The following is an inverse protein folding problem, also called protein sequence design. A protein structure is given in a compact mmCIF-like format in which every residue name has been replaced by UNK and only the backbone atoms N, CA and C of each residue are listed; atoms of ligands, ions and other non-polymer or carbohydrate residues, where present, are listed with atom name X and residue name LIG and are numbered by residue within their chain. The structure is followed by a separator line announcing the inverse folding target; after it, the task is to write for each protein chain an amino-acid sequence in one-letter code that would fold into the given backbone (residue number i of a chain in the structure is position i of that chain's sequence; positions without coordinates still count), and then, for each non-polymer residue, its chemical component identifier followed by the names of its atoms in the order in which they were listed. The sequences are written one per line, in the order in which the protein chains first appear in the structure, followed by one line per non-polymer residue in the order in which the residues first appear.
data_IF_247368940670
#
_entry.id   IF_247368940670
#
_cell.length_a   1.000
_cell.length_b   1.000
_cell.length_c   1.000
_cell.angle_alpha   90.00
_cell.angle_beta   90.00
_cell.angle_gamma   90.00
#
_symmetry.space_group_name_H-M   'P 1'
#
loop_
_entity.id
_entity.type
_entity.pdbx_description
1 polymer ?
#
# COMPACT_ATOMS: atom_id res chain seq x y z
N UNK A 1 50.10 -7.69 -7.19
CA UNK A 1 49.23 -7.17 -5.65
C UNK A 1 48.22 -7.68 -5.70
N UNK A 2 47.86 -8.26 -4.08
CA UNK A 2 46.67 -8.64 -4.29
C UNK A 2 45.48 -7.56 -3.85
N UNK A 3 44.13 -7.84 -4.06
CA UNK A 3 43.39 -6.85 -3.26
C UNK A 3 41.80 -7.18 -4.75
N UNK A 4 41.60 -8.65 -4.02
CA UNK A 4 40.29 -8.99 -4.42
C UNK A 4 39.15 -8.00 -4.31
N UNK A 5 37.86 -8.15 -4.54
CA UNK A 5 36.48 -8.01 -4.09
C UNK A 5 36.09 -5.71 -4.83
N UNK A 6 35.60 -6.19 -5.89
CA UNK A 6 34.34 -5.36 -6.42
C UNK A 6 33.13 -4.94 -5.43
N UNK A 7 33.27 -4.66 -4.22
CA UNK A 7 31.84 -4.65 -3.08
C UNK A 7 32.33 -3.21 -2.54
N UNK A 8 31.89 -2.20 -3.48
CA UNK A 8 31.17 -0.98 -2.80
C UNK A 8 29.60 -0.73 -3.59
N UNK A 9 29.04 -1.07 -2.54
CA UNK A 9 27.82 -1.21 -2.02
C UNK A 9 28.28 0.35 -1.31
N UNK A 10 27.95 1.45 -1.75
CA UNK A 10 27.85 3.20 -1.00
C UNK A 10 28.17 4.45 -2.19
N UNK A 11 27.17 5.29 -2.71
CA UNK A 11 26.90 5.88 -1.78
C UNK A 11 26.13 7.15 -2.82
N UNK A 12 24.64 7.73 -2.01
CA UNK A 12 23.90 9.22 -2.07
C UNK A 12 23.73 9.42 -3.65
N UNK A 13 22.53 9.23 -3.72
CA UNK A 13 22.05 10.62 -4.62
C UNK A 13 20.50 10.84 -3.93
N UNK A 14 20.15 11.23 -3.54
CA UNK A 14 18.69 11.84 -3.23
C UNK A 14 18.30 10.90 -1.71
N UNK A 15 18.58 11.74 -0.75
CA UNK A 15 17.89 11.67 0.59
C UNK A 15 17.99 13.38 0.88
N UNK A 16 15.89 13.73 0.16
CA UNK A 16 15.67 14.29 1.95
C UNK A 16 14.77 15.46 1.26
N UNK A 17 13.76 14.40 1.60
CA UNK A 17 12.17 14.92 1.62
C UNK A 17 11.43 16.79 1.40
N UNK A 18 10.18 16.21 0.84
CA UNK A 18 9.12 16.96 1.27
C UNK A 18 7.81 16.53 0.52
N UNK A 19 6.88 16.17 1.12
CA UNK A 19 5.24 15.92 1.05
C UNK A 19 4.84 16.77 0.25
N UNK A 20 4.38 16.74 -0.89
CA UNK A 20 2.99 16.89 -1.08
C UNK A 20 2.60 16.50 -2.52
N UNK A 21 1.71 15.72 -2.68
CA UNK A 21 1.65 15.16 -4.38
C UNK A 21 1.34 15.86 -5.40
N UNK A 22 2.09 15.46 -6.84
CA UNK A 22 1.16 15.46 -7.91
C UNK A 22 1.99 13.81 -8.45
N UNK A 23 1.38 13.31 -8.16
CA UNK A 23 0.73 12.05 -9.57
C UNK A 23 0.26 13.41 -10.72
N UNK A 24 0.74 13.00 -11.30
CA UNK A 24 0.02 13.69 -12.95
C UNK A 24 -0.52 12.52 -13.01
N UNK A 25 -2.20 12.77 -13.30
CA UNK A 25 -3.12 11.33 -13.62
C UNK A 25 -3.09 11.55 -14.98
N UNK A 26 -1.88 10.46 -15.30
CA UNK A 26 -1.73 9.40 -16.72
C UNK A 26 -2.97 8.73 -16.50
N UNK A 27 -4.06 8.98 -17.20
CA UNK A 27 -4.77 7.49 -17.80
C UNK A 27 -4.53 6.43 -17.48
N UNK A 28 -3.85 5.72 -16.91
CA UNK A 28 -3.39 4.55 -16.82
C UNK A 28 -4.09 3.43 -16.00
N UNK A 29 -4.42 2.19 -16.91
CA UNK A 29 -4.89 0.78 -16.08
C UNK A 29 -5.08 0.76 -14.53
N UNK A 30 -6.24 0.45 -14.19
CA UNK A 30 -6.37 0.04 -12.91
C UNK A 30 -5.37 -0.54 -12.13
N UNK A 31 -4.61 -0.14 -10.82
CA UNK A 31 -3.36 -0.76 -10.41
C UNK A 31 -3.63 -1.53 -9.69
N UNK A 32 -3.04 -2.91 -9.24
CA UNK A 32 -2.96 -3.38 -8.15
C UNK A 32 -2.10 -2.67 -6.89
N UNK A 33 -2.41 -2.93 -5.76
CA UNK A 33 -2.19 -2.29 -4.50
C UNK A 33 -1.70 -3.38 -3.34
N UNK A 34 -0.71 -3.88 -2.91
CA UNK A 34 -0.46 -5.07 -2.56
C UNK A 34 -0.20 -4.99 -0.87
N UNK A 35 -1.07 -5.46 -0.23
CA UNK A 35 -0.99 -5.35 1.50
C UNK A 35 -0.88 -6.66 2.01
N UNK A 36 0.39 -7.05 2.76
CA UNK A 36 1.22 -5.58 3.36
C UNK A 36 2.44 -5.18 2.61
N UNK A 37 2.35 -6.08 1.27
CA UNK A 37 4.04 -6.01 0.44
C UNK A 37 4.39 -4.49 0.35
N UNK A 38 3.25 -3.84 0.04
CA UNK A 38 3.33 -2.39 -0.55
C UNK A 38 3.08 -1.61 0.51
N UNK A 39 2.25 -2.09 0.81
CA UNK A 39 1.02 -0.89 1.98
C UNK A 39 1.57 -1.85 3.71
N UNK A 40 1.92 -1.32 4.39
CA UNK A 40 2.09 -1.93 5.88
C UNK A 40 -0.09 -2.21 6.29
N UNK A 41 -0.71 -1.65 5.91
CA UNK A 41 -2.30 -1.54 6.12
C UNK A 41 -3.21 -1.36 5.44
N UNK A 42 -4.44 -2.13 5.27
CA UNK A 42 -5.08 -2.34 4.24
C UNK A 42 -5.81 -0.11 4.43
N UNK A 43 -5.88 0.34 4.84
CA UNK A 43 -6.09 1.99 5.20
C UNK A 43 -4.94 2.71 4.07
N UNK A 44 -3.94 2.39 4.40
CA UNK A 44 -2.39 3.16 3.89
C UNK A 44 -3.07 2.52 2.45
N UNK A 45 -3.03 1.46 1.79
CA UNK A 45 -3.53 1.07 0.33
C UNK A 45 -4.95 1.40 0.30
N UNK A 46 -5.84 1.72 0.56
CA UNK A 46 -7.20 2.73 0.72
C UNK A 46 -6.41 3.77 -0.06
N UNK A 47 -6.05 4.64 1.30
CA UNK A 47 -5.63 6.13 1.02
C UNK A 47 -4.69 6.54 -0.70
N UNK A 48 -3.96 5.39 -0.75
CA UNK A 48 -3.24 5.87 -1.95
C UNK A 48 -3.76 5.47 -3.24
N UNK A 49 -5.08 4.33 -3.30
CA UNK A 49 -5.45 4.24 -4.03
C UNK A 49 -6.35 4.96 -5.23
N UNK A 50 -6.24 4.89 -6.34
CA UNK A 50 -7.30 5.78 -7.73
C UNK A 50 -8.34 5.45 -7.46
N UNK A 51 -8.90 5.99 -8.10
CA UNK A 51 -10.80 5.08 -8.43
C UNK A 51 -10.40 4.49 -10.13
N UNK A 52 -10.63 3.26 -10.12
CA UNK A 52 -10.72 1.75 -10.50
C UNK A 52 -9.58 0.40 -10.15
N UNK A 53 -9.04 0.91 -8.85
CA UNK A 53 -7.81 0.39 -8.53
C UNK A 53 -8.30 -1.07 -8.08
N UNK A 54 -7.48 -1.91 -8.12
CA UNK A 54 -7.48 -3.19 -6.78
C UNK A 54 -6.54 -3.40 -6.09
N UNK A 55 -6.70 -3.19 -4.53
CA UNK A 55 -6.02 -3.60 -3.62
C UNK A 55 -5.88 -5.24 -3.09
N UNK A 56 -5.06 -5.81 -3.41
CA UNK A 56 -4.60 -7.26 -3.19
C UNK A 56 -4.26 -6.97 -1.90
N UNK A 57 -4.76 -8.26 -1.22
CA UNK A 57 -4.81 -8.33 1.02
C UNK A 57 -4.61 -9.94 0.78
N UNK A 58 -3.22 -9.68 1.13
CA UNK A 58 -2.48 -11.08 1.36
C UNK A 58 -3.05 -12.05 2.77
N UNK A 59 -2.99 -13.15 2.61
CA UNK A 59 -3.48 -13.97 3.69
C UNK A 59 -3.00 -13.47 5.03
N UNK A 60 -3.94 -13.39 6.22
CA UNK A 60 -3.37 -12.88 7.07
C UNK A 60 -4.67 -12.23 8.22
N UNK A 61 -4.28 -11.85 9.29
CA UNK A 61 -5.05 -11.03 10.25
C UNK A 61 -4.92 -9.68 10.24
N UNK A 62 -5.57 -8.78 9.75
CA UNK A 62 -5.56 -7.49 10.12
C UNK A 62 -6.55 -6.76 11.11
N UNK A 63 -6.05 -6.38 12.35
CA UNK A 63 -6.06 -5.82 13.15
C UNK A 63 -6.39 -4.33 13.02
N UNK A 64 -7.53 -4.07 12.04
CA UNK A 64 -8.04 -1.99 11.45
C UNK A 64 -8.97 -2.09 11.42
N UNK A 65 -9.19 -0.79 11.33
CA UNK A 65 -10.70 -0.30 10.65
C UNK A 65 -10.11 0.56 9.24
N UNK A 66 -10.84 0.08 8.13
CA UNK A 66 -10.83 -0.04 6.93
C UNK A 66 -12.20 1.55 6.45
N UNK A 67 -11.86 2.42 6.23
CA UNK A 67 -12.96 3.87 5.77
C UNK A 67 -12.83 3.99 4.32
N UNK A 68 -13.80 3.54 3.52
CA UNK A 68 -13.69 3.74 1.75
C UNK A 68 -14.53 4.68 1.70
N UNK A 69 -13.21 5.94 1.46
CA UNK A 69 -14.78 7.04 1.41
C UNK A 69 -14.28 7.80 0.06
N UNK A 70 -14.90 8.50 -0.53
CA UNK A 70 -15.31 8.97 -1.97
C UNK A 70 -14.29 8.05 -2.86
N UNK A 71 -14.63 6.77 -3.06
CA UNK A 71 -13.70 6.10 -3.99
C UNK A 71 -14.31 5.68 -5.16
N UNK A 72 -14.60 6.33 -6.75
CA UNK A 72 -15.38 5.25 -7.23
C UNK A 72 -14.58 3.88 -8.34
N UNK A 73 -15.65 2.85 -7.72
CA UNK A 73 -14.70 1.76 -8.52
C UNK A 73 -13.40 0.62 -8.03
N UNK A 74 -13.26 1.39 -6.59
CA UNK A 74 -12.39 1.01 -5.71
C UNK A 74 -12.75 -0.99 -5.51
N UNK A 75 -11.53 -2.11 -5.61
CA UNK A 75 -11.75 -3.04 -5.32
C UNK A 75 -10.76 -3.53 -4.12
N UNK A 76 -11.50 -4.28 -3.47
CA UNK A 76 -10.39 -4.93 -2.12
C UNK A 76 -10.81 -6.69 -2.37
N UNK A 77 -9.47 -7.20 -3.02
CA UNK A 77 -9.40 -8.47 -3.09
C UNK A 77 -8.45 -9.63 -2.50
N UNK A 78 -8.86 -9.71 -1.23
CA UNK A 78 -8.55 -11.07 -0.33
C UNK A 78 -8.40 -12.21 -0.94
N UNK A 79 -7.03 -12.77 -0.68
CA UNK A 79 -6.55 -14.01 -0.77
C UNK A 79 -7.11 -14.76 0.25
N UNK A 80 -7.14 -16.28 -0.08
CA UNK A 80 -7.63 -17.16 0.81
C UNK A 80 -7.49 -17.56 2.19
N UNK A 81 -7.73 -16.94 3.02
CA UNK A 81 -7.03 -16.52 4.71
C UNK A 81 -6.97 -15.65 5.11
N UNK A 82 -7.48 -14.34 4.20
CA UNK A 82 -7.32 -13.12 4.52
C UNK A 82 -8.47 -12.90 5.72
N UNK A 83 -8.27 -12.53 6.76
CA UNK A 83 -9.54 -11.89 7.85
C UNK A 83 -9.32 -10.65 8.18
N UNK A 84 -10.14 -9.50 8.70
CA UNK A 84 -10.40 -8.51 8.64
C UNK A 84 -11.11 -8.45 10.23
N UNK A 85 -10.18 -8.14 11.07
CA UNK A 85 -11.26 -7.93 12.78
C UNK A 85 -11.24 -6.66 13.11
N UNK A 86 -12.70 -6.74 12.79
CA UNK A 86 -13.49 -5.09 13.27
C UNK A 86 -12.82 -4.79 14.74
N UNK A 87 -13.07 -3.58 15.30
CA UNK A 87 -12.37 -3.11 16.94
C UNK A 87 -13.56 -3.79 17.44
N UNK A 88 -13.77 -4.04 18.70
CA UNK A 88 -15.02 -4.80 19.37
C UNK A 88 -15.72 -3.93 20.23
N UNK A 89 -14.63 -2.26 19.94
CA UNK A 89 -15.33 -1.36 20.77
C UNK A 89 -16.29 -0.11 19.52
N UNK A 90 -16.57 -0.17 18.42
CA UNK A 90 -17.34 0.42 17.56
C UNK A 90 -19.22 0.46 17.74
N UNK A 91 -19.14 2.05 17.91
CA UNK A 91 -20.39 2.44 17.98
C UNK A 91 -20.53 2.73 16.58
N UNK A 92 -21.72 2.13 15.63
CA UNK A 92 -22.35 2.80 14.63
C UNK A 92 -22.43 3.80 14.31
N UNK A 93 -22.00 5.15 13.88
CA UNK A 93 -22.35 6.52 13.85
C UNK A 93 -23.20 6.87 12.54
#
# INVERSE_FOLDING_TARGET
MKKHTELEIKAVAAQTLLWLGVALASGGWAAELYVPAQYSTIQAAVNAAASGDTIRIAAGDYYEQTVIADRNCLTLAGEPGAVIHAWNGMTPT
#
